data_IF_563099407649
#
_entry.id   IF_563099407649
#
_cell.length_a   1.000
_cell.length_b   1.000
_cell.length_c   1.000
_cell.angle_alpha   90.00
_cell.angle_beta   90.00
_cell.angle_gamma   90.00
#
_symmetry.space_group_name_H-M   'P 1'
#
loop_
_entity.id
_entity.type
_entity.pdbx_description
1 polymer ?
#
# COMPACT_ATOMS: atom_id res chain seq x y z
N UNK A 1 -12.87 16.57 -13.12
CA UNK A 1 -12.50 18.02 -12.97
C UNK A 1 -11.17 18.94 -13.36
N UNK A 2 -11.70 19.44 -14.91
CA UNK A 2 -10.14 20.45 -14.96
C UNK A 2 -10.67 22.10 -14.50
N UNK A 3 -10.27 22.79 -13.84
CA UNK A 3 -9.95 23.85 -13.45
C UNK A 3 -8.91 24.63 -14.33
N UNK A 4 -9.27 25.48 -15.52
CA UNK A 4 -8.14 25.86 -15.84
C UNK A 4 -8.60 27.46 -16.30
N UNK A 5 -7.41 28.47 -16.44
CA UNK A 5 -8.01 29.90 -17.07
C UNK A 5 -8.53 30.02 -18.34
N UNK A 6 -10.00 30.22 -18.60
CA UNK A 6 -10.13 30.84 -19.58
C UNK A 6 -9.61 31.11 -21.08
N UNK A 7 -8.20 32.10 -20.54
CA UNK A 7 -7.48 32.89 -21.51
C UNK A 7 -6.56 31.54 -21.91
N UNK A 8 -6.39 30.04 -22.12
CA UNK A 8 -5.56 28.95 -22.18
C UNK A 8 -6.38 28.27 -23.13
N UNK A 9 -7.48 28.64 -23.35
CA UNK A 9 -8.24 27.58 -24.44
C UNK A 9 -7.96 28.43 -25.54
N UNK A 10 -7.31 28.47 -26.74
CA UNK A 10 -6.94 29.62 -27.55
C UNK A 10 -7.45 28.26 -28.99
N UNK A 11 -7.51 26.71 -29.01
CA UNK A 11 -7.38 26.22 -29.85
C UNK A 11 -9.34 26.03 -30.39
N UNK A 12 -8.79 26.03 -32.01
CA UNK A 12 -10.45 26.38 -32.46
C UNK A 12 -11.19 24.66 -32.54
N UNK A 13 -10.30 23.51 -32.40
CA UNK A 13 -10.53 22.08 -32.13
C UNK A 13 -10.37 21.89 -30.81
N UNK A 14 -11.76 21.29 -30.56
CA UNK A 14 -10.94 20.45 -28.73
C UNK A 14 -10.77 19.44 -29.14
N UNK A 15 -10.11 18.95 -27.75
CA UNK A 15 -9.07 17.72 -27.55
C UNK A 15 -9.87 16.43 -27.87
N UNK A 16 -11.11 16.09 -27.16
CA UNK A 16 -11.95 15.14 -27.50
C UNK A 16 -12.94 15.17 -28.76
N UNK A 17 -12.64 14.89 -29.68
CA UNK A 17 -13.80 15.22 -30.84
C UNK A 17 -15.17 14.31 -30.28
N UNK A 18 -16.09 14.82 -30.78
CA UNK A 18 -17.58 13.88 -30.69
C UNK A 18 -18.76 14.29 -30.91
N UNK A 19 -19.76 13.55 -30.69
CA UNK A 19 -21.14 13.69 -30.66
C UNK A 19 -21.25 15.16 -29.40
N UNK A 20 -22.44 15.90 -29.29
CA UNK A 20 -22.19 17.43 -27.95
C UNK A 20 -21.52 18.28 -27.78
N UNK A 21 -20.09 18.22 -29.11
CA UNK A 21 -19.15 19.58 -29.34
C UNK A 21 -19.28 20.25 -30.04
N UNK A 22 -20.11 19.70 -31.55
CA UNK A 22 -20.17 20.52 -32.77
C UNK A 22 -21.57 21.15 -32.71
N UNK A 23 -21.54 22.12 -33.13
CA UNK A 23 -23.00 23.04 -33.72
C UNK A 23 -23.22 22.23 -35.01
N UNK A 24 -22.03 22.30 -36.05
CA UNK A 24 -23.00 21.56 -37.13
C UNK A 24 -21.87 21.37 -38.16
N UNK A 25 -21.68 20.09 -38.51
CA UNK A 25 -21.04 18.94 -39.45
C UNK A 25 -21.11 18.73 -40.62
N UNK A 26 -20.56 19.19 -41.91
CA UNK A 26 -20.39 18.78 -43.23
C UNK A 26 -19.84 17.55 -43.62
N UNK A 27 -19.67 17.43 -45.07
CA UNK A 27 -18.77 16.49 -45.53
C UNK A 27 -16.85 17.09 -45.59
N UNK A 28 -17.40 18.50 -45.57
CA UNK A 28 -15.63 19.50 -45.94
C UNK A 28 -15.71 20.37 -44.91
N UNK A 29 -16.23 20.56 -43.35
CA UNK A 29 -16.28 21.34 -42.43
C UNK A 29 -16.95 20.67 -41.37
N UNK A 30 -16.19 21.16 -39.98
CA UNK A 30 -17.24 21.48 -38.66
C UNK A 30 -16.92 22.45 -38.20
N UNK A 31 -18.02 22.85 -37.78
CA UNK A 31 -17.80 24.22 -36.93
C UNK A 31 -18.54 23.49 -35.45
N UNK A 32 -17.12 23.75 -34.79
CA UNK A 32 -17.72 23.72 -32.61
C UNK A 32 -18.04 24.71 -32.13
N UNK A 33 -19.00 24.37 -31.39
CA UNK A 33 -19.46 24.79 -29.66
C UNK A 33 -18.79 25.81 -29.54
N UNK A 34 -18.90 27.20 -29.33
CA UNK A 34 -18.39 27.85 -28.33
C UNK A 34 -18.11 28.14 -27.20
N UNK A 35 -19.02 27.96 -26.64
CA UNK A 35 -18.66 27.52 -24.98
C UNK A 35 -17.84 26.25 -24.85
N UNK A 36 -16.60 26.87 -23.99
CA UNK A 36 -15.27 26.20 -23.69
C UNK A 36 -15.71 24.59 -23.01
N UNK A 37 -16.53 25.01 -22.23
CA UNK A 37 -16.88 23.53 -21.46
C UNK A 37 -17.59 22.71 -22.36
N UNK A 38 -18.59 23.15 -22.76
CA UNK A 38 -19.45 21.81 -24.05
C UNK A 38 -18.24 21.62 -25.32
N UNK A 39 -17.43 22.09 -25.28
CA UNK A 39 -16.56 21.98 -26.50
C UNK A 39 -15.72 20.89 -26.27
N UNK A 40 -15.33 21.23 -25.02
CA UNK A 40 -14.15 19.95 -24.44
C UNK A 40 -14.68 18.59 -23.80
N UNK A 41 -15.85 18.62 -23.71
CA UNK A 41 -16.88 17.49 -23.29
C UNK A 41 -17.42 16.38 -24.72
N UNK A 42 -16.56 16.52 -25.51
CA UNK A 42 -16.54 15.13 -26.41
C UNK A 42 -17.56 13.59 -25.86
N UNK A 43 -18.95 13.89 -26.57
CA UNK A 43 -19.15 12.45 -26.34
C UNK A 43 -20.58 12.39 -25.07
N UNK A 44 -21.19 11.40 -24.80
CA UNK A 44 -21.75 11.36 -23.81
C UNK A 44 -21.38 11.11 -22.62
N UNK A 45 -21.68 12.54 -21.84
CA UNK A 45 -21.05 13.13 -20.43
C UNK A 45 -21.09 11.94 -19.67
N UNK A 46 -20.09 11.65 -18.08
CA UNK A 46 -20.57 11.24 -17.03
C UNK A 46 -21.85 11.44 -16.18
N UNK A 47 -22.64 11.51 -16.88
CA UNK A 47 -23.90 12.66 -16.35
C UNK A 47 -24.27 12.24 -14.59
N UNK A 48 -24.07 10.58 -14.46
CA UNK A 48 -24.23 10.38 -13.25
C UNK A 48 -22.73 10.53 -12.21
N UNK A 49 -21.69 10.42 -13.04
CA UNK A 49 -20.84 11.02 -11.86
C UNK A 49 -20.39 12.32 -11.48
N UNK A 50 -20.81 13.23 -12.64
CA UNK A 50 -21.35 14.80 -12.24
C UNK A 50 -21.95 15.11 -11.32
N UNK A 51 -23.08 14.61 -11.01
CA UNK A 51 -24.29 14.62 -10.33
C UNK A 51 -23.78 13.96 -8.52
N UNK A 52 -22.74 13.14 -8.72
CA UNK A 52 -22.02 12.45 -7.48
C UNK A 52 -21.32 13.51 -7.01
N UNK A 53 -20.15 14.22 -8.46
CA UNK A 53 -19.46 14.79 -7.92
C UNK A 53 -20.05 16.48 -6.79
N UNK A 54 -21.00 16.69 -7.78
CA UNK A 54 -21.88 17.48 -7.12
C UNK A 54 -22.13 17.81 -5.74
N UNK A 55 -22.39 16.30 -5.27
CA UNK A 55 -23.05 16.83 -4.14
C UNK A 55 -22.02 15.93 -2.83
N UNK A 56 -20.70 15.36 -3.48
CA UNK A 56 -19.88 15.41 -2.94
C UNK A 56 -19.12 16.56 -2.29
N UNK A 57 -19.39 17.81 -3.21
CA UNK A 57 -18.43 19.04 -3.08
C UNK A 57 -19.53 19.65 -2.14
N UNK A 58 -20.75 19.59 -2.20
CA UNK A 58 -21.92 20.35 -1.12
C UNK A 58 -21.99 19.51 0.01
N UNK A 59 -21.39 18.16 0.56
CA UNK A 59 -21.30 17.79 1.78
C UNK A 59 -19.84 18.05 2.12
N UNK A 60 -18.65 18.02 1.24
CA UNK A 60 -17.22 18.87 2.34
C UNK A 60 -17.38 20.26 2.46
N UNK A 61 -18.34 21.13 1.96
CA UNK A 61 -18.89 22.39 1.99
C UNK A 61 -19.93 22.55 3.34
N UNK A 62 -20.36 21.57 3.72
CA UNK A 62 -21.43 21.49 4.66
C UNK A 62 -20.33 21.39 5.91
N UNK A 63 -19.36 20.35 5.65
CA UNK A 63 -18.84 19.88 6.56
C UNK A 63 -17.79 21.33 7.12
N UNK A 64 -17.44 21.81 5.81
CA UNK A 64 -16.59 23.40 6.20
C UNK A 64 -15.21 23.04 5.99
N UNK A 65 -14.28 24.00 5.19
CA UNK A 65 -12.81 23.25 4.74
C UNK A 65 -11.92 23.62 5.82
N UNK A 66 -12.45 24.81 6.81
CA UNK A 66 -11.45 25.28 7.85
C UNK A 66 -11.82 23.94 9.20
N UNK A 67 -12.77 23.13 9.05
CA UNK A 67 -12.88 22.31 10.38
C UNK A 67 -12.19 21.10 9.83
N UNK A 68 -12.30 20.79 8.02
CA UNK A 68 -11.24 19.77 7.82
C UNK A 68 -9.82 19.90 7.80
N UNK A 69 -9.01 21.14 7.60
CA UNK A 69 -7.89 21.42 7.69
C UNK A 69 -7.30 21.23 9.13
N UNK A 70 -8.27 21.93 10.09
CA UNK A 70 -7.70 22.20 11.30
C UNK A 70 -7.98 20.30 12.02
N UNK A 71 -8.75 19.47 11.57
CA UNK A 71 -8.73 18.21 12.11
C UNK A 71 -7.62 17.61 11.49
N UNK A 72 -6.95 17.61 9.88
CA UNK A 72 -5.83 17.23 9.49
C UNK A 72 -4.71 17.42 10.12
N UNK A 73 -4.48 18.60 10.12
CA UNK A 73 -3.30 19.45 11.54
C UNK A 73 -2.96 18.75 12.62
N UNK A 74 -4.34 19.05 13.28
CA UNK A 74 -4.62 17.74 14.70
C UNK A 74 -3.94 16.06 14.35
N UNK A 75 -4.34 15.90 13.52
CA UNK A 75 -4.21 14.46 12.81
C UNK A 75 -2.18 13.95 13.03
N UNK A 76 -1.89 15.12 12.13
CA UNK A 76 -0.35 14.97 11.57
C UNK A 76 0.30 15.46 13.27
N UNK A 77 -0.37 16.19 14.30
CA UNK A 77 0.55 16.30 15.48
C UNK A 77 0.47 15.07 16.34
N UNK A 78 -0.42 14.65 16.12
CA UNK A 78 -0.74 13.41 17.16
C UNK A 78 0.17 12.00 16.35
N UNK A 79 -0.04 12.32 14.95
CA UNK A 79 1.11 11.39 14.42
C UNK A 79 2.64 11.49 14.63
N UNK A 80 3.18 12.30 14.82
CA UNK A 80 4.75 12.61 14.87
C UNK A 80 4.69 12.20 16.57
N UNK A 81 3.93 13.15 17.20
CA UNK A 81 4.49 13.11 18.79
C UNK A 81 3.94 11.63 18.89
N UNK A 82 3.23 10.72 18.56
CA UNK A 82 3.02 9.23 19.18
C UNK A 82 4.27 9.14 18.41
N UNK A 83 5.08 8.79 17.30
CA UNK A 83 5.84 8.31 16.61
C UNK A 83 7.32 9.01 16.89
N UNK A 84 7.39 9.60 17.63
CA UNK A 84 8.75 10.17 18.08
C UNK A 84 9.81 9.50 18.27
N UNK A 85 9.85 9.10 19.46
CA UNK A 85 10.54 7.95 19.66
C UNK A 85 11.12 6.48 19.38
N UNK A 86 10.07 6.28 18.31
CA UNK A 86 9.80 5.06 17.42
C UNK A 86 10.94 4.55 16.13
N UNK A 87 12.04 4.52 16.77
CA UNK A 87 13.85 4.40 16.01
C UNK A 87 13.56 3.99 14.99
N UNK A 88 12.98 2.64 14.98
CA UNK A 88 12.47 1.43 14.08
C UNK A 88 11.45 2.25 12.77
N UNK A 89 11.15 2.94 13.27
CA UNK A 89 9.86 3.68 12.08
C UNK A 89 10.63 4.74 11.07
N UNK A 90 10.98 4.65 10.53
CA UNK A 90 11.07 5.38 9.06
C UNK A 90 10.38 6.50 8.54
N UNK A 91 9.84 7.70 8.90
CA UNK A 91 9.04 9.02 8.15
C UNK A 91 9.54 9.38 6.76
N UNK A 92 9.15 9.02 5.61
CA UNK A 92 9.65 9.74 4.79
C UNK A 92 9.20 11.13 4.19
N UNK A 93 10.29 12.06 3.58
CA UNK A 93 9.64 13.49 3.40
C UNK A 93 10.00 14.47 4.29
N UNK A 94 9.96 15.57 4.12
CA UNK A 94 10.15 16.45 5.34
C UNK A 94 9.35 16.82 6.29
N UNK A 95 9.43 16.80 7.85
CA UNK A 95 8.81 16.53 8.51
C UNK A 95 8.75 18.51 9.55
N UNK A 96 9.64 19.18 8.67
CA UNK A 96 9.19 20.31 9.29
C UNK A 96 8.78 21.58 8.33
N UNK A 97 7.93 21.25 7.43
CA UNK A 97 6.85 21.52 6.09
C UNK A 97 5.32 21.34 6.85
N UNK A 98 4.69 21.95 6.69
CA UNK A 98 3.03 22.25 6.67
C UNK A 98 2.58 20.59 5.81
N UNK A 99 2.02 19.57 5.94
CA UNK A 99 1.66 18.67 5.58
C UNK A 99 0.46 17.91 5.70
N UNK A 100 -0.49 17.47 4.51
CA UNK A 100 -1.90 16.53 4.83
C UNK A 100 -1.17 15.15 5.62
N UNK A 101 -2.15 14.76 6.28
CA UNK A 101 -2.34 13.95 7.13
C UNK A 101 -1.91 12.42 6.50
N UNK A 102 -1.25 12.35 5.54
CA UNK A 102 -0.45 11.28 4.62
C UNK A 102 1.04 11.37 4.85
N UNK A 103 1.15 10.12 5.45
CA UNK A 103 2.62 9.52 6.07
C UNK A 103 3.04 8.58 5.23
N UNK A 104 4.33 8.46 4.28
CA UNK A 104 5.10 7.74 4.14
C UNK A 104 6.17 6.88 4.58
N UNK A 105 6.08 5.69 5.27
CA UNK A 105 7.30 5.31 6.03
C UNK A 105 8.08 3.48 5.44
N UNK A 106 9.16 3.51 6.13
CA UNK A 106 10.09 2.20 6.00
C UNK A 106 9.73 1.60 7.65
N UNK A 107 10.26 0.49 7.41
CA UNK A 107 10.29 -0.04 9.18
C UNK A 107 11.77 -0.72 9.09
N UNK A 108 12.91 -0.04 9.61
CA UNK A 108 13.71 -0.72 9.92
C UNK A 108 14.28 -1.70 10.93
N UNK A 109 14.80 -2.69 11.09
CA UNK A 109 14.82 -3.70 11.91
C UNK A 109 16.41 -4.24 12.39
N UNK A 110 16.79 -3.56 13.20
CA UNK A 110 17.89 -3.14 13.78
C UNK A 110 18.26 -4.67 14.28
N UNK A 111 18.02 -5.91 14.18
CA UNK A 111 18.68 -7.20 14.70
C UNK A 111 18.99 -7.56 13.76
N UNK A 112 18.45 -7.30 12.23
CA UNK A 112 19.16 -8.10 11.05
C UNK A 112 19.44 -6.56 10.22
N UNK A 113 19.62 -5.90 10.39
CA UNK A 113 20.48 -4.50 9.78
C UNK A 113 19.84 -4.55 8.21
N UNK A 114 18.35 -5.13 8.34
CA UNK A 114 17.62 -4.60 6.59
C UNK A 114 15.63 -4.12 7.37
N UNK A 115 15.40 -3.77 6.16
CA UNK A 115 14.24 -2.69 6.22
C UNK A 115 12.72 -4.32 6.37
N UNK A 116 11.76 -4.13 6.73
CA UNK A 116 10.89 -4.64 6.21
C UNK A 116 10.11 -4.40 5.04
N UNK A 117 10.18 -5.53 3.88
CA UNK A 117 9.10 -5.08 3.06
C UNK A 117 8.00 -4.25 3.04
N UNK A 118 7.86 -3.44 2.10
CA UNK A 118 6.82 -2.67 2.01
C UNK A 118 5.32 -3.51 2.43
N UNK A 119 5.04 -4.32 1.38
CA UNK A 119 3.97 -5.19 0.95
C UNK A 119 3.56 -6.27 2.18
N UNK A 120 4.70 -6.41 2.81
CA UNK A 120 4.49 -7.56 3.92
C UNK A 120 4.33 -6.14 5.43
N UNK A 121 4.89 -5.26 5.44
CA UNK A 121 3.71 -4.77 6.10
C UNK A 121 2.60 -4.06 5.95
N UNK A 122 2.01 -3.93 5.01
CA UNK A 122 1.27 -3.87 4.42
C UNK A 122 -0.14 -5.52 4.40
N UNK A 123 0.53 -6.20 3.91
CA UNK A 123 -0.17 -7.79 4.42
C UNK A 123 -0.12 -7.56 6.23
N UNK A 124 0.29 -7.84 6.77
CA UNK A 124 0.18 -7.72 8.26
C UNK A 124 -0.77 -6.77 8.79
N UNK A 125 -0.74 -5.48 8.47
CA UNK A 125 -1.59 -4.36 9.14
C UNK A 125 -3.08 -5.15 8.83
N UNK A 126 -3.10 -5.76 7.70
CA UNK A 126 -4.32 -6.42 7.22
C UNK A 126 -4.78 -7.85 8.03
N UNK A 127 -3.90 -8.79 8.05
CA UNK A 127 -3.98 -10.11 8.33
C UNK A 127 -4.51 -9.84 9.85
N UNK A 128 -3.51 -9.05 10.54
CA UNK A 128 -3.89 -8.65 11.82
C UNK A 128 -4.58 -7.86 12.59
N UNK A 129 -4.94 -6.98 11.90
CA UNK A 129 -5.90 -6.06 12.77
C UNK A 129 -6.60 -5.27 11.53
N UNK A 130 -7.44 -5.89 10.37
CA UNK A 130 -7.96 -5.24 9.26
C UNK A 130 -7.62 -4.03 9.42
N UNK A 131 -6.24 -3.62 9.10
CA UNK A 131 -5.72 -2.03 8.27
C UNK A 131 -5.49 -2.54 6.84
N UNK A 132 -6.07 -2.01 6.10
CA UNK A 132 -5.72 -1.58 4.77
C UNK A 132 -5.26 0.34 4.35
N UNK A 133 -3.62 -0.45 3.95
CA UNK A 133 -2.76 0.65 3.48
C UNK A 133 -2.00 0.65 2.50
N UNK A 134 -1.72 1.58 1.65
CA UNK A 134 -1.28 1.51 0.28
C UNK A 134 0.39 1.18 0.51
N UNK A 135 1.03 0.61 -0.80
CA UNK A 135 2.67 0.26 -0.90
C UNK A 135 2.91 0.46 -2.18
N UNK A 136 4.42 0.45 -2.38
CA UNK A 136 5.36 1.01 -3.56
C UNK A 136 5.54 2.39 -3.99
N UNK A 137 5.71 2.79 -5.03
CA UNK A 137 5.88 4.02 -5.44
C UNK A 137 4.89 5.31 -5.88
N UNK A 138 3.67 5.11 -5.34
CA UNK A 138 2.58 5.63 -5.18
C UNK A 138 2.33 6.51 -6.58
N UNK A 139 2.32 6.24 -7.69
CA UNK A 139 3.05 6.94 -8.57
C UNK A 139 3.82 7.94 -8.56
N UNK A 140 4.41 8.11 -8.05
CA UNK A 140 5.56 9.38 -8.06
C UNK A 140 6.65 8.46 -8.34
N UNK A 141 7.58 7.82 -9.21
CA UNK A 141 8.75 6.85 -9.64
C UNK A 141 10.00 7.59 -9.01
N UNK A 142 10.15 8.87 -10.15
CA UNK A 142 11.33 9.70 -9.57
C UNK A 142 11.49 10.17 -8.19
N UNK A 143 10.45 10.57 -7.41
CA UNK A 143 10.52 11.24 -6.70
C UNK A 143 11.08 10.24 -5.23
N UNK A 144 10.45 8.81 -5.26
CA UNK A 144 10.47 7.44 -4.63
C UNK A 144 12.10 7.39 -4.77
N UNK A 145 12.52 7.16 -5.79
CA UNK A 145 14.24 7.06 -5.91
C UNK A 145 14.70 8.22 -5.03
N UNK A 146 14.94 9.32 -5.36
CA UNK A 146 15.05 10.50 -4.56
C UNK A 146 15.16 10.60 -3.28
N UNK A 147 13.48 10.11 -2.68
CA UNK A 147 13.48 9.83 -0.74
C UNK A 147 14.21 8.23 -0.55
N UNK A 148 14.87 7.68 -1.03
CA UNK A 148 15.23 6.10 -1.01
C UNK A 148 16.66 6.51 -1.29
N UNK A 149 17.07 8.01 -2.04
CA UNK A 149 18.89 7.36 -1.79
C UNK A 149 19.14 6.76 -3.28
N UNK A 150 18.43 6.21 -4.09
CA UNK A 150 18.67 5.78 -5.27
C UNK A 150 19.00 6.95 -6.50
N UNK A 151 20.24 6.48 -6.74
CA UNK A 151 20.78 6.84 -8.13
C UNK A 151 20.14 6.70 -9.52
N UNK A 152 20.28 7.31 -10.45
CA UNK A 152 20.48 7.32 -11.85
C UNK A 152 20.98 5.76 -12.33
N UNK A 153 22.22 5.27 -11.87
CA UNK A 153 22.86 4.14 -11.93
C UNK A 153 22.10 3.21 -11.23
N UNK A 154 21.85 3.27 -10.13
CA UNK A 154 21.18 2.25 -9.10
C UNK A 154 19.84 1.80 -9.95
N UNK A 155 19.01 2.94 -10.20
CA UNK A 155 17.67 2.73 -10.55
C UNK A 155 17.78 1.74 -12.39
N UNK A 156 18.66 1.84 -13.12
CA UNK A 156 19.14 1.57 -14.18
C UNK A 156 19.28 -0.27 -13.63
N UNK A 157 19.83 -0.06 -12.78
CA UNK A 157 20.18 -1.88 -12.11
C UNK A 157 18.74 -2.47 -11.76
N UNK A 158 17.67 -1.67 -10.81
CA UNK A 158 16.61 -1.49 -10.73
C UNK A 158 15.54 -1.87 -12.07
N UNK A 159 15.98 -1.31 -13.04
CA UNK A 159 14.75 -1.49 -14.37
C UNK A 159 14.91 -2.75 -15.34
N UNK A 160 16.21 -3.57 -14.85
CA UNK A 160 16.77 -4.61 -15.40
C UNK A 160 15.91 -5.53 -15.11
N UNK A 161 15.81 -5.57 -13.75
CA UNK A 161 14.73 -6.81 -13.13
C UNK A 161 13.43 -6.30 -13.05
N UNK A 162 12.96 -5.12 -13.27
CA UNK A 162 12.00 -5.30 -13.69
C UNK A 162 10.90 -5.61 -14.73
N UNK A 163 12.25 -5.39 -15.80
CA UNK A 163 11.46 -5.33 -17.04
C UNK A 163 10.74 -6.71 -17.95
N UNK A 164 10.20 -6.32 -18.39
CA UNK A 164 8.76 -7.08 -19.03
C UNK A 164 9.77 -8.54 -20.08
N UNK A 165 10.52 -7.16 -21.05
CA UNK A 165 11.47 -7.55 -22.11
C UNK A 165 12.49 -8.35 -21.59
N UNK A 166 12.67 -9.83 -22.23
CA UNK A 166 13.81 -10.73 -21.45
C UNK A 166 15.06 -10.01 -22.04
N UNK A 167 14.88 -9.42 -23.47
CA UNK A 167 16.26 -8.44 -23.97
C UNK A 167 16.55 -7.51 -23.17
N UNK A 168 15.95 -6.61 -22.76
CA UNK A 168 15.94 -5.67 -21.72
C UNK A 168 16.62 -6.02 -20.43
N UNK A 169 16.23 -7.22 -19.79
CA UNK A 169 17.27 -7.77 -18.84
C UNK A 169 18.68 -8.98 -18.77
N UNK A 170 19.75 -7.83 -19.35
CA UNK A 170 20.78 -8.48 -19.62
C UNK A 170 21.77 -8.05 -18.92
N UNK A 171 22.72 -8.12 -17.89
CA UNK A 171 23.79 -7.10 -17.60
C UNK A 171 24.89 -7.05 -18.58
N UNK A 172 25.98 -6.27 -18.02
CA UNK A 172 27.28 -5.78 -18.95
C UNK A 172 28.11 -6.72 -19.46
N UNK A 173 28.01 -7.60 -18.51
CA UNK A 173 28.29 -9.42 -18.86
C UNK A 173 27.93 -10.27 -19.86
N UNK A 174 26.67 -9.41 -19.97
CA UNK A 174 25.49 -10.61 -20.79
C UNK A 174 24.84 -11.95 -20.47
N UNK A 175 25.21 -11.94 -19.15
CA UNK A 175 24.45 -12.97 -18.18
C UNK A 175 22.43 -12.30 -17.92
N UNK A 176 22.00 -13.50 -18.18
CA UNK A 176 19.99 -13.20 -18.51
C UNK A 176 20.20 -13.05 -16.79
N UNK A 177 19.14 -11.86 -16.88
CA UNK A 177 18.65 -11.67 -15.03
C UNK A 177 16.92 -12.34 -15.12
N UNK A 178 16.89 -13.06 -13.92
CA UNK A 178 15.96 -13.18 -14.12
C UNK A 178 14.69 -12.15 -13.46
N UNK A 179 13.43 -12.10 -13.98
CA UNK A 179 12.56 -10.31 -13.67
C UNK A 179 11.76 -10.91 -12.13
N UNK A 180 12.08 -9.70 -11.24
CA UNK A 180 11.73 -10.03 -10.08
C UNK A 180 11.15 -8.58 -9.67
N UNK A 181 9.77 -8.49 -9.43
CA UNK A 181 9.18 -7.41 -8.85
C UNK A 181 8.82 -6.84 -7.19
N UNK A 182 9.64 -8.22 -6.21
CA UNK A 182 10.06 -8.02 -4.99
C UNK A 182 11.28 -6.99 -4.86
N UNK A 183 11.97 -6.83 -5.81
CA UNK A 183 12.79 -5.94 -5.61
C UNK A 183 12.90 -4.33 -5.60
N UNK A 184 11.33 -4.37 -6.48
CA UNK A 184 11.08 -3.05 -6.64
C UNK A 184 11.30 -1.77 -5.44
N UNK A 185 11.66 -0.72 -5.97
CA UNK A 185 11.65 0.18 -4.63
C UNK A 185 10.47 1.25 -4.08
N UNK A 186 10.52 1.57 -2.92
CA UNK A 186 8.95 1.62 -2.44
C UNK A 186 8.89 1.52 -1.05
N UNK A 187 7.23 2.09 -0.73
CA UNK A 187 7.38 2.50 1.05
C UNK A 187 6.08 2.09 1.17
N UNK A 188 5.53 2.06 2.64
CA UNK A 188 4.64 2.07 3.14
C UNK A 188 3.41 3.35 3.31
N UNK A 189 2.12 3.64 2.76
CA UNK A 189 1.82 4.73 2.79
C UNK A 189 0.55 4.69 3.74
N UNK A 190 0.39 5.45 4.60
CA UNK A 190 -0.97 5.48 5.50
C UNK A 190 -1.16 6.80 5.20
N UNK A 191 -3.15 7.18 4.85
CA UNK A 191 -3.98 7.78 4.76
C UNK A 191 -4.33 7.90 6.12
N UNK A 192 -4.52 9.15 6.93
CA UNK A 192 -5.28 9.53 7.57
C UNK A 192 -6.47 10.16 7.51
N UNK A 193 -7.74 9.81 7.60
CA UNK A 193 -9.08 10.21 7.29
C UNK A 193 -9.47 11.50 8.56
N UNK A 194 -9.94 12.49 7.95
CA UNK A 194 -10.76 13.55 8.98
C UNK A 194 -11.81 13.26 9.96
N UNK A 195 -12.34 12.43 9.31
CA UNK A 195 -13.75 11.84 9.94
C UNK A 195 -13.61 10.64 10.51
N UNK A 196 -12.10 9.84 10.85
CA UNK A 196 -12.77 8.83 11.59
C UNK A 196 -12.11 9.25 13.38
N UNK A 197 -12.71 8.53 13.71
CA UNK A 197 -12.61 9.08 15.42
C UNK A 197 -11.67 8.86 16.26
N UNK A 198 -11.10 9.42 17.23
CA UNK A 198 -9.44 9.53 17.89
C UNK A 198 -9.36 8.27 18.15
N UNK A 199 -10.05 7.41 18.77
CA UNK A 199 -10.00 5.84 19.02
C UNK A 199 -10.06 4.85 18.04
N UNK A 200 -10.23 5.16 16.72
CA UNK A 200 -9.81 4.85 15.01
C UNK A 200 -8.89 5.06 15.22
N UNK A 201 -8.07 6.26 14.99
CA UNK A 201 -6.58 6.63 14.94
C UNK A 201 -5.58 6.04 15.57
N UNK A 202 -5.84 5.88 17.37
CA UNK A 202 -5.46 5.22 18.10
C UNK A 202 -5.06 4.08 18.04
N UNK A 203 -6.46 3.24 17.45
CA UNK A 203 -5.84 1.65 17.13
C UNK A 203 -4.93 1.87 15.75
N UNK A 204 -5.22 2.56 15.02
CA UNK A 204 -3.81 2.31 13.85
C UNK A 204 -2.96 2.97 13.65
N UNK A 205 -2.52 3.80 14.97
CA UNK A 205 -1.28 4.08 15.68
C UNK A 205 -1.02 2.95 16.10
N UNK A 206 -1.66 1.66 17.53
CA UNK A 206 -0.91 0.84 18.32
C UNK A 206 -0.58 -0.29 17.38
N UNK A 207 -1.27 -0.54 15.89
CA UNK A 207 -1.34 -1.13 15.05
C UNK A 207 0.29 -0.78 14.17
N UNK A 208 0.53 0.18 14.19
CA UNK A 208 1.94 0.42 13.13
C UNK A 208 3.05 0.10 14.22
N UNK A 209 2.78 0.66 15.74
CA UNK A 209 3.51 0.93 16.78
C UNK A 209 4.17 -0.66 16.96
N UNK A 210 2.86 -1.52 17.14
CA UNK A 210 3.08 -3.07 16.99
C UNK A 210 4.60 -3.60 15.73
N UNK A 211 3.63 -3.42 14.64
CA UNK A 211 4.77 -4.14 13.50
C UNK A 211 5.76 -3.31 13.66
N UNK A 212 6.24 -2.13 13.93
CA UNK A 212 7.60 -1.67 13.86
C UNK A 212 8.38 -2.25 15.22
N UNK A 213 7.75 -2.88 16.06
CA UNK A 213 8.43 -3.27 17.13
C UNK A 213 8.30 -4.69 16.97
N UNK A 214 7.48 -5.62 16.43
CA UNK A 214 7.38 -7.09 16.47
C UNK A 214 7.02 -7.79 15.29
N UNK A 215 7.18 -6.67 14.31
CA UNK A 215 6.79 -7.22 12.57
C UNK A 215 7.40 -8.29 12.26
N UNK A 216 9.32 -8.00 12.39
CA UNK A 216 10.18 -9.03 11.68
C UNK A 216 9.52 -10.24 12.24
N UNK A 217 9.09 -10.40 13.79
CA UNK A 217 8.95 -11.86 14.21
C UNK A 217 7.86 -12.47 12.94
N UNK A 218 7.10 -12.24 12.47
CA UNK A 218 6.09 -12.60 11.93
C UNK A 218 6.84 -13.40 10.29
N UNK A 219 7.59 -12.75 10.34
CA UNK A 219 8.35 -13.02 8.77
C UNK A 219 8.28 -14.53 8.46
N UNK A 220 8.85 -15.02 8.87
CA UNK A 220 8.68 -17.02 9.13
C UNK A 220 7.50 -17.54 8.63
N UNK A 221 5.70 -16.95 9.54
CA UNK A 221 4.41 -17.51 8.99
C UNK A 221 4.16 -16.61 7.25
N UNK A 222 5.07 -16.14 6.67
CA UNK A 222 4.77 -15.73 5.83
C UNK A 222 5.72 -16.11 4.71
N UNK A 223 5.19 -16.21 3.26
CA UNK A 223 6.18 -16.14 2.04
C UNK A 223 5.97 -15.00 0.97
N UNK A 224 6.63 -15.44 0.10
CA UNK A 224 6.38 -14.33 -0.98
C UNK A 224 6.59 -14.67 -2.56
N UNK A 225 5.54 -13.63 -3.48
CA UNK A 225 5.71 -14.50 -5.45
C UNK A 225 6.54 -12.99 -5.64
N UNK A 226 7.40 -13.73 -5.95
CA UNK A 226 8.77 -12.90 -6.83
C UNK A 226 8.45 -11.86 -7.83
N UNK A 227 7.11 -13.00 -8.90
CA UNK A 227 7.14 -12.27 -10.34
C UNK A 227 5.84 -10.81 -9.67
N UNK A 228 5.30 -11.38 -8.94
CA UNK A 228 4.45 -10.51 -8.63
C UNK A 228 4.66 -8.98 -7.50
N UNK A 229 5.62 -9.78 -6.37
CA UNK A 229 5.95 -8.81 -5.24
C UNK A 229 4.79 -9.10 -4.11
N UNK A 230 3.65 -9.89 -3.81
CA UNK A 230 2.81 -10.25 -3.20
C UNK A 230 3.41 -11.23 -2.25
N UNK A 231 3.03 -10.75 -0.72
CA UNK A 231 3.20 -11.65 0.53
C UNK A 231 2.25 -11.73 0.84
N UNK A 232 2.02 -13.34 1.70
CA UNK A 232 1.02 -13.95 2.22
C UNK A 232 1.53 -14.61 3.07
N UNK A 233 0.56 -15.06 4.00
CA UNK A 233 0.87 -15.75 5.32
C UNK A 233 0.41 -17.27 4.44
N UNK A 234 1.65 -18.42 5.07
CA UNK A 234 1.64 -19.88 4.52
C UNK A 234 0.24 -20.89 4.96
N UNK A 235 -0.88 -20.40 5.79
CA UNK A 235 -1.52 -21.11 5.93
C UNK A 235 -2.71 -20.99 4.64
N UNK A 236 -2.47 -19.69 4.21
CA UNK A 236 -3.61 -19.57 3.38
C UNK A 236 -2.88 -20.08 2.21
N UNK A 237 -4.38 -21.13 1.80
CA UNK A 237 -3.68 -22.20 0.15
C UNK A 237 -4.26 -21.10 -0.40
N UNK A 238 -3.33 -20.51 -0.97
CA UNK A 238 -3.02 -19.89 -2.40
C UNK A 238 -2.83 -20.15 -3.01
N UNK A 239 -3.70 -21.55 -3.46
CA UNK A 239 -3.90 -22.41 -4.90
C UNK A 239 -4.99 -21.03 -5.81
N UNK A 240 -4.30 -21.00 -6.72
CA UNK A 240 -5.91 -20.20 -6.97
C UNK A 240 -6.52 -19.16 -7.17
N UNK A 241 -6.91 -18.94 -6.18
CA UNK A 241 -7.87 -17.88 -5.46
C UNK A 241 -7.41 -16.29 -5.49
N UNK A 242 -6.50 -16.14 -5.00
CA UNK A 242 -6.12 -14.18 -4.99
C UNK A 242 -6.04 -13.99 -6.50
N UNK A 243 -5.35 -15.17 -7.31
CA UNK A 243 -5.18 -14.64 -8.45
C UNK A 243 -6.52 -14.11 -9.37
N UNK A 244 -7.61 -14.78 -9.18
CA UNK A 244 -9.32 -14.24 -9.64
C UNK A 244 -10.01 -13.28 -8.56
N UNK A 245 -9.24 -12.76 -8.25
CA UNK A 245 -10.60 -11.59 -7.39
C UNK A 245 -10.93 -10.20 -8.26
N UNK A 246 -10.11 -10.33 -9.66
CA UNK A 246 -10.21 -8.79 -10.41
C UNK A 246 -10.60 -9.06 -11.52
N UNK A 247 -12.02 -10.00 -11.89
CA UNK A 247 -12.79 -10.01 -13.28
C UNK A 247 -13.72 -9.77 -12.70
N UNK A 248 -14.13 -8.21 -13.34
CA UNK A 248 -15.57 -8.12 -13.47
C UNK A 248 -16.32 -9.37 -14.04
N UNK A 249 -16.11 -10.34 -14.83
CA UNK A 249 -16.51 -11.38 -15.46
C UNK A 249 -17.21 -12.21 -14.16
N UNK A 250 -16.42 -12.28 -12.85
CA UNK A 250 -17.09 -13.27 -12.00
C UNK A 250 -18.33 -12.54 -10.63
N UNK A 251 -19.05 -11.12 -11.43
CA UNK A 251 -19.66 -10.47 -10.99
C UNK A 251 -21.27 -10.59 -11.49
N UNK A 252 -21.88 -11.13 -11.03
CA UNK A 252 -23.75 -11.62 -11.86
C UNK A 252 -24.58 -10.29 -11.40
N UNK A 253 -25.32 -9.71 -12.15
CA UNK A 253 -26.43 -9.06 -11.28
C UNK A 253 -28.27 -9.55 -11.83
N UNK A 254 -27.97 -10.57 -11.90
CA UNK A 254 -29.18 -11.29 -12.43
C UNK A 254 -30.12 -10.96 -12.05
N UNK A 255 -30.54 -11.07 -10.72
CA UNK A 255 -31.49 -10.75 -9.59
C UNK A 255 -31.47 -9.44 -8.98
N UNK A 256 -31.07 -8.08 -9.68
CA UNK A 256 -31.25 -6.94 -9.36
C UNK A 256 -30.12 -6.67 -7.89
N UNK A 257 -29.45 -8.39 -7.40
CA UNK A 257 -28.38 -7.93 -6.26
C UNK A 257 -26.75 -8.23 -6.94
N UNK A 258 -26.00 -7.60 -6.78
CA UNK A 258 -24.40 -7.80 -7.06
C UNK A 258 -24.03 -9.51 -6.46
N UNK A 259 -24.23 -10.31 -6.93
CA UNK A 259 -23.77 -11.99 -6.64
C UNK A 259 -22.20 -12.07 -6.98
N UNK A 260 -21.13 -12.53 -6.70
CA UNK A 260 -20.05 -12.62 -6.82
C UNK A 260 -19.43 -14.54 -7.04
N UNK A 261 -19.11 -15.21 -7.90
CA UNK A 261 -18.96 -16.37 -7.81
C UNK A 261 -17.53 -16.53 -7.22
N UNK A 262 -18.15 -17.09 -5.79
CA UNK A 262 -16.96 -17.39 -4.53
C UNK A 262 -16.82 -18.87 -5.02
N UNK A 263 -15.51 -19.25 -5.56
CA UNK A 263 -15.07 -20.66 -5.44
C UNK A 263 -14.63 -21.10 -4.07
N UNK A 264 -15.91 -21.69 -3.97
CA UNK A 264 -15.84 -22.98 -2.11
C UNK A 264 -15.24 -21.85 -1.10
N UNK A 265 -16.19 -21.79 -0.26
CA UNK A 265 -16.53 -20.62 0.87
C UNK A 265 -15.54 -22.15 2.11
N UNK A 266 -15.34 -23.59 1.61
CA UNK A 266 -14.50 -24.24 2.50
C UNK A 266 -13.04 -23.88 2.97
N UNK A 267 -12.54 -22.64 2.15
CA UNK A 267 -11.15 -22.16 3.07
C UNK A 267 -11.60 -20.78 3.75
N UNK A 268 -12.12 -21.27 4.94
CA UNK A 268 -12.29 -20.17 5.92
C UNK A 268 -10.86 -19.27 5.48
N UNK A 269 -11.06 -18.00 4.94
CA UNK A 269 -10.10 -16.44 5.24
C UNK A 269 -9.75 -16.85 7.06
N UNK A 270 -8.28 -16.82 7.18
CA UNK A 270 -8.45 -17.31 8.88
C UNK A 270 -8.78 -16.02 9.52
N UNK A 271 -9.50 -15.80 9.07
CA UNK A 271 -9.64 -14.56 10.44
C UNK A 271 -10.24 -15.96 11.86
N UNK A 272 -9.46 -15.60 12.49
CA UNK A 272 -9.25 -15.77 13.94
C UNK A 272 -10.58 -16.51 14.62
N UNK A 273 -10.96 -17.53 14.69
CA UNK A 273 -12.01 -18.23 14.73
C UNK A 273 -13.03 -16.99 15.75
N UNK A 274 -14.62 -16.95 15.23
CA UNK A 274 -15.99 -15.73 14.97
C UNK A 274 -16.33 -16.47 16.22
N UNK A 275 -15.77 -17.46 16.60
CA UNK A 275 -16.30 -18.31 18.51
C UNK A 275 -15.72 -17.88 19.90
N UNK A 276 -14.48 -16.66 19.31
CA UNK A 276 -14.13 -15.31 20.54
C UNK A 276 -14.38 -14.29 20.11
N UNK A 277 -14.99 -13.78 20.87
CA UNK A 277 -14.94 -12.18 21.04
C UNK A 277 -13.86 -11.33 20.49
N UNK A 278 -14.04 -11.33 18.73
CA UNK A 278 -13.66 -9.85 18.27
C UNK A 278 -13.89 -8.39 18.58
N UNK A 279 -14.96 -8.19 19.33
CA UNK A 279 -15.62 -7.01 19.23
C UNK A 279 -14.61 -5.80 20.51
N UNK A 280 -13.52 -6.50 20.77
CA UNK A 280 -12.41 -5.62 22.24
C UNK A 280 -10.91 -5.81 20.60
N UNK A 281 -10.35 -4.42 20.73
CA UNK A 281 -9.11 -4.16 20.24
C UNK A 281 -8.38 -4.70 20.86
N UNK A 282 -7.90 -4.32 22.10
CA UNK A 282 -7.02 -4.94 22.91
C UNK A 282 -6.96 -6.46 22.77
N UNK A 283 -7.66 -7.44 22.55
CA UNK A 283 -7.91 -8.87 22.28
C UNK A 283 -6.58 -9.09 20.84
N UNK A 284 -6.56 -8.32 19.88
CA UNK A 284 -6.51 -8.46 19.20
C UNK A 284 -4.80 -8.54 19.32
N UNK A 285 -4.32 -7.35 19.51
CA UNK A 285 -3.21 -6.66 20.32
C UNK A 285 -2.30 -8.23 20.96
N UNK A 286 -2.92 -8.74 22.28
CA UNK A 286 -2.54 -9.65 22.87
C UNK A 286 -2.29 -10.92 22.23
N UNK A 287 -3.19 -11.43 21.55
CA UNK A 287 -3.25 -12.38 20.18
C UNK A 287 -2.44 -12.37 19.01
N UNK A 288 -1.53 -11.09 18.95
CA UNK A 288 -0.80 -11.31 18.03
C UNK A 288 0.83 -10.90 19.05
N UNK A 289 0.47 -10.35 20.05
CA UNK A 289 1.90 -10.31 20.58
C UNK A 289 2.49 -11.93 21.37
N UNK A 290 1.34 -12.49 21.52
CA UNK A 290 1.36 -13.57 21.80
C UNK A 290 1.93 -14.71 20.93
N UNK A 291 1.65 -14.78 20.19
CA UNK A 291 2.29 -14.97 18.25
C UNK A 291 3.71 -14.94 18.47
N UNK A 292 4.10 -13.57 18.47
CA UNK A 292 5.42 -12.86 18.09
C UNK A 292 5.90 -13.35 19.19
N UNK A 293 6.02 -13.45 20.48
CA UNK A 293 6.27 -13.97 21.35
C UNK A 293 6.90 -15.40 21.75
N UNK A 294 6.00 -16.60 20.78
CA UNK A 294 6.12 -18.07 20.91
C UNK A 294 6.27 -18.50 19.39
N UNK A 295 6.88 -17.41 18.18
CA UNK A 295 7.65 -17.59 17.20
C UNK A 295 8.71 -18.60 16.86
N UNK A 296 9.61 -18.69 18.14
CA UNK A 296 10.94 -19.13 18.52
C UNK A 296 10.43 -20.83 18.04
N UNK A 297 9.40 -21.20 18.79
CA UNK A 297 9.08 -22.50 19.23
C UNK A 297 8.50 -23.22 17.80
N UNK A 298 8.22 -22.67 17.11
CA UNK A 298 7.32 -23.20 15.64
C UNK A 298 8.33 -23.72 14.77
N UNK A 299 8.08 -24.86 14.01
CA UNK A 299 8.96 -25.19 13.07
C UNK A 299 8.67 -24.03 12.23
N UNK A 300 9.91 -23.27 11.39
CA UNK A 300 9.77 -22.43 10.50
C UNK A 300 10.37 -23.43 8.79
N UNK A 301 8.83 -23.63 8.31
CA UNK A 301 9.46 -24.07 6.76
C UNK A 301 9.43 -23.14 5.87
N UNK A 302 11.23 -22.22 6.10
CA UNK A 302 11.50 -21.59 4.90
C UNK A 302 12.08 -22.16 3.96
N UNK A 303 12.10 -23.59 4.31
CA UNK A 303 12.72 -24.08 3.17
C UNK A 303 12.60 -24.34 1.88
N UNK A 304 11.19 -24.23 1.95
CA UNK A 304 10.15 -24.05 0.25
C UNK A 304 10.07 -22.68 0.00
N UNK A 305 10.60 -21.72 0.73
CA UNK A 305 10.31 -20.08 0.01
C UNK A 305 10.79 -19.93 -1.47
N UNK A 306 10.51 -19.35 -2.32
CA UNK A 306 10.79 -18.82 -3.60
C UNK A 306 12.54 -18.21 -3.13
N UNK A 307 13.07 -18.90 -4.30
CA UNK A 307 14.59 -18.55 -3.81
C UNK A 307 14.96 -17.58 -4.99
N UNK A 308 15.52 -16.26 -4.46
CA UNK A 308 15.65 -15.12 -5.18
C UNK A 308 16.90 -15.21 -5.81
N UNK A 309 17.03 -15.67 -6.92
CA UNK A 309 18.46 -16.22 -7.91
C UNK A 309 19.06 -14.87 -8.51
N UNK A 310 19.76 -14.17 -7.64
CA UNK A 310 20.28 -13.02 -8.05
C UNK A 310 22.39 -13.24 -7.93
N UNK A 311 22.72 -12.61 -8.93
CA UNK A 311 24.47 -12.55 -9.18
C UNK A 311 24.76 -12.58 -7.46
N UNK A 312 26.26 -12.86 -7.65
CA UNK A 312 26.50 -12.56 -6.01
C UNK A 312 26.66 -10.63 -6.34
N UNK A 313 27.22 -10.29 -7.39
CA UNK A 313 27.26 -8.34 -7.38
C UNK A 313 25.82 -8.02 -7.39
N UNK A 314 24.70 -8.60 -7.27
CA UNK A 314 23.70 -7.86 -7.39
C UNK A 314 22.84 -8.28 -5.71
N UNK A 315 23.37 -9.02 -4.90
CA UNK A 315 22.61 -9.16 -3.87
C UNK A 315 22.40 -8.47 -2.23
N UNK A 316 23.30 -7.10 -2.76
CA UNK A 316 23.48 -5.86 -2.23
C UNK A 316 21.92 -5.20 -2.42
N UNK A 317 21.05 -5.46 -3.70
CA UNK A 317 19.91 -4.55 -3.93
C UNK A 317 18.74 -5.17 -3.02
N UNK A 318 18.89 -6.64 -2.60
CA UNK A 318 17.72 -6.77 -1.49
C UNK A 318 17.80 -6.20 -0.22
N UNK A 319 16.95 -4.98 -0.08
CA UNK A 319 17.33 -3.79 0.50
C UNK A 319 16.78 -4.28 2.18
N UNK A 320 15.77 -5.29 2.02
CA UNK A 320 14.87 -5.94 3.00
C UNK A 320 14.95 -7.54 3.68
N UNK A 321 14.52 -7.76 4.95
CA UNK A 321 14.43 -9.05 5.24
C UNK A 321 13.42 -9.99 4.65
N UNK A 322 14.33 -11.01 4.67
CA UNK A 322 13.17 -12.47 3.96
C UNK A 322 13.11 -13.52 5.22
N UNK A 323 12.20 -14.58 5.44
CA UNK A 323 11.76 -15.41 6.00
C UNK A 323 13.05 -16.29 6.81
N UNK A 324 14.13 -16.42 5.28
CA UNK A 324 15.50 -17.65 6.29
C UNK A 324 17.04 -16.62 7.24
N UNK A 325 16.36 -14.76 7.47
CA UNK A 325 17.04 -14.07 7.74
C UNK A 325 16.89 -13.89 9.10
N UNK A 326 15.90 -14.25 9.30
CA UNK A 326 15.23 -14.29 11.15
C UNK A 326 15.45 -15.52 11.59
N UNK A 327 15.58 -17.18 10.73
CA UNK A 327 15.97 -18.48 11.30
C UNK A 327 17.49 -18.40 11.29
N UNK A 328 18.82 -17.61 10.98
CA UNK A 328 19.85 -17.47 11.09
C UNK A 328 20.28 -16.75 12.85
N UNK A 329 19.01 -16.05 13.40
CA UNK A 329 19.30 -15.00 14.16
C UNK A 329 18.87 -16.07 15.80
N UNK A 330 17.67 -17.03 15.47
CA UNK A 330 17.72 -18.05 16.17
C UNK A 330 18.46 -19.27 16.93
N UNK A 331 19.40 -19.46 15.76
CA UNK A 331 20.22 -20.72 16.02
C UNK A 331 21.87 -19.41 16.45
N UNK A 332 21.71 -18.52 16.30
CA UNK A 332 23.28 -17.33 16.99
C UNK A 332 22.94 -16.98 18.11
N UNK A 333 21.59 -16.48 18.70
CA UNK A 333 21.31 -16.09 20.08
C UNK A 333 20.09 -16.08 21.13
N UNK A 334 20.38 -16.70 22.45
CA UNK A 334 18.68 -16.25 22.87
C UNK A 334 18.42 -14.68 22.99
N UNK A 335 17.55 -14.53 22.77
CA UNK A 335 16.92 -13.18 22.39
C UNK A 335 17.00 -12.63 23.98
N UNK A 336 17.33 -11.71 24.19
CA UNK A 336 16.94 -11.05 25.51
C UNK A 336 15.45 -10.39 25.07
N UNK A 337 14.70 -11.24 26.20
CA UNK A 337 13.19 -10.55 26.49
C UNK A 337 13.19 -9.48 26.96
N UNK A 338 14.18 -8.68 27.63
CA UNK A 338 14.19 -7.53 28.50
C UNK A 338 13.90 -6.23 28.27
N UNK A 339 14.08 -6.12 26.05
CA UNK A 339 14.40 -4.96 25.89
C UNK A 339 13.31 -4.26 25.34
N UNK A 340 12.01 -4.69 25.64
CA UNK A 340 10.62 -4.67 24.80
C UNK A 340 10.02 -3.86 26.02
N UNK A 341 9.25 -2.73 25.93
CA UNK A 341 8.24 -1.86 27.21
C UNK A 341 6.93 -2.90 26.65
N UNK A 342 6.59 -3.58 27.43
CA UNK A 342 5.35 -4.19 27.40
C UNK A 342 3.88 -2.70 26.87
N UNK A 343 3.31 -3.51 25.97
CA UNK A 343 2.34 -2.39 25.58
C UNK A 343 1.29 -2.40 26.88
N UNK A 344 1.45 -1.82 27.86
CA UNK A 344 1.12 -1.63 29.27
C UNK A 344 -0.16 -0.53 28.49
N UNK A 345 -1.56 -0.82 28.68
CA UNK A 345 -2.82 0.07 28.87
C UNK A 345 -2.63 1.42 29.24
N UNK A 346 -1.77 1.91 28.17
CA UNK A 346 -1.79 3.46 29.03
C UNK A 346 -3.28 4.11 29.10
N UNK A 347 -4.12 3.68 30.32
CA UNK A 347 -5.17 4.57 30.51
C UNK A 347 -5.33 6.26 29.62
N UNK A 348 -6.64 5.73 29.32
CA UNK A 348 -8.01 6.64 29.52
C UNK A 348 -7.44 7.70 30.79
N UNK A 349 -7.48 8.71 30.18
CA UNK A 349 -7.70 10.11 30.36
C UNK A 349 -7.95 11.21 29.87
#
# INVERSE_FOLDING_TARGET
ILVAKKHLFHNSVPCGCGGGTVNFVTRLSTEYIHDIEIREEGGTPDIIGSIRAGLVFQLKDTVGHDLIQKREDELVEKFFRRFKNINSLIILGSQSVSRLAIFSFLIYVPTIKKYLHYNFICSLLNDLFGIQVRSGCACAGPYVLDLLGIDDEKAGVYTMFLAEDSNARIDEENNQIERNLLIKPGFTRLNLSYFASDEEIDYIFNAIEFIATYGWQFLPLYTYNPSTGVWYHRDVTIKKHLLNYHSLKQIHYENGHMKADDPESDNKLYLPDQSTDMSTPNNLFHKAETIAKNISERTLDYQNDPELNFLDKYKHFIWFALPKDIAQIQSSTKIDKTAFPAITDRDTN
#
